data_IF_793310664283
#
_entry.id   IF_793310664283
#
_cell.length_a   1.000
_cell.length_b   1.000
_cell.length_c   1.000
_cell.angle_alpha   90.00
_cell.angle_beta   90.00
_cell.angle_gamma   90.00
#
_symmetry.space_group_name_H-M   'P 1'
#
loop_
_entity.id
_entity.type
_entity.pdbx_description
1 polymer ?
#
# COMPACT_ATOMS: atom_id res chain seq x y z
N UNK A 1 7.95 27.68 25.00
CA UNK A 1 7.28 27.41 24.26
C UNK A 1 6.25 28.46 23.41
N UNK A 2 6.34 29.40 22.25
CA UNK A 2 5.58 30.26 22.46
C UNK A 2 3.92 29.99 22.30
N UNK A 3 2.22 30.74 22.55
CA UNK A 3 0.96 29.76 22.76
C UNK A 3 0.79 29.34 20.82
N UNK A 4 1.60 29.79 20.09
CA UNK A 4 1.44 30.22 18.58
C UNK A 4 2.08 28.38 18.40
N UNK A 5 3.31 28.25 18.82
CA UNK A 5 3.68 26.76 18.26
C UNK A 5 2.82 25.53 19.50
N UNK A 6 2.74 25.75 20.31
CA UNK A 6 1.62 25.20 21.23
C UNK A 6 0.23 25.16 20.48
N UNK A 7 -0.41 26.15 19.78
CA UNK A 7 -1.48 25.94 19.14
C UNK A 7 -1.34 25.06 17.56
N UNK A 8 0.23 25.04 16.95
CA UNK A 8 0.20 24.07 15.23
C UNK A 8 0.52 22.67 16.26
N UNK A 9 1.05 22.88 17.73
CA UNK A 9 1.52 21.08 17.71
C UNK A 9 0.03 20.79 18.57
N UNK A 10 -0.59 21.03 18.70
CA UNK A 10 -2.35 20.62 18.99
C UNK A 10 -2.81 20.60 17.46
N UNK A 11 -2.54 21.18 16.64
CA UNK A 11 -3.38 20.65 15.33
C UNK A 11 -2.79 19.52 14.38
N UNK A 12 -1.48 19.39 14.94
CA UNK A 12 -1.18 18.25 14.26
C UNK A 12 -1.05 17.05 15.15
N UNK A 13 -1.65 16.93 16.43
CA UNK A 13 -1.79 15.56 17.64
C UNK A 13 -3.12 15.57 16.74
N UNK A 14 -3.84 16.71 16.54
CA UNK A 14 -5.19 16.31 16.40
C UNK A 14 -5.35 15.86 14.86
N UNK A 15 -4.71 15.95 14.05
CA UNK A 15 -4.49 15.44 13.02
C UNK A 15 -4.16 14.09 12.83
N UNK A 16 -2.80 13.91 13.83
CA UNK A 16 -2.82 12.66 14.10
C UNK A 16 -3.62 11.38 14.73
N UNK A 17 -4.59 11.84 15.59
CA UNK A 17 -6.02 11.24 16.15
C UNK A 17 -6.76 11.22 14.62
N UNK A 18 -7.05 12.03 14.44
CA UNK A 18 -8.02 11.62 13.02
C UNK A 18 -7.66 10.36 11.93
N UNK A 19 -5.82 10.21 11.95
CA UNK A 19 -5.46 9.63 11.02
C UNK A 19 -5.35 8.24 11.45
N UNK A 20 -5.34 7.87 13.31
CA UNK A 20 -5.46 6.59 13.74
C UNK A 20 -7.10 6.51 13.66
N UNK A 21 -8.33 7.22 13.88
CA UNK A 21 -9.29 6.96 14.38
C UNK A 21 -10.03 6.31 12.52
N UNK A 22 -9.51 7.13 11.03
CA UNK A 22 -9.45 6.53 10.07
C UNK A 22 -9.25 5.52 9.94
N UNK A 23 -7.73 5.18 10.42
CA UNK A 23 -7.09 3.65 9.49
C UNK A 23 -7.98 2.33 11.19
N UNK A 24 -8.32 3.26 11.94
CA UNK A 24 -9.51 2.44 12.85
C UNK A 24 -10.96 1.71 12.43
N UNK A 25 -11.35 2.91 11.97
CA UNK A 25 -12.46 3.07 10.60
C UNK A 25 -12.53 2.04 9.45
N UNK A 26 -11.59 2.20 8.82
CA UNK A 26 -11.18 1.09 8.17
C UNK A 26 -11.33 -0.47 8.46
N UNK A 27 -10.20 -0.71 9.46
CA UNK A 27 -9.44 -2.40 9.70
C UNK A 27 -10.95 -2.84 10.63
N UNK A 28 -11.49 -1.94 11.66
CA UNK A 28 -12.58 -2.47 12.50
C UNK A 28 -14.11 -1.84 12.61
N UNK A 29 -14.56 -1.01 11.99
CA UNK A 29 -15.23 -0.20 11.70
C UNK A 29 -15.25 1.10 12.91
N UNK A 30 -16.94 0.80 13.37
CA UNK A 30 -17.20 2.26 14.71
C UNK A 30 -16.33 1.68 15.47
N UNK A 31 -15.63 3.27 15.89
CA UNK A 31 -14.45 2.82 17.44
C UNK A 31 -15.00 3.36 18.51
N UNK A 32 -14.49 3.05 19.77
CA UNK A 32 -14.78 4.27 20.88
C UNK A 32 -13.98 5.26 20.76
N UNK A 33 -14.69 6.23 21.01
CA UNK A 33 -14.61 7.86 20.47
C UNK A 33 -13.97 8.72 21.89
N UNK A 34 -12.30 8.90 21.80
CA UNK A 34 -12.44 9.60 23.49
C UNK A 34 -11.95 10.88 23.01
N UNK A 35 -12.69 11.73 23.91
CA UNK A 35 -12.10 13.33 23.40
C UNK A 35 -11.47 14.35 24.24
N UNK A 36 -11.51 13.41 25.40
CA UNK A 36 -10.52 13.58 26.37
C UNK A 36 -9.95 12.14 27.04
N UNK A 37 -8.50 12.31 28.01
CA UNK A 37 -8.02 11.51 28.60
C UNK A 37 -9.17 10.94 30.02
N UNK A 38 -9.51 9.93 29.88
CA UNK A 38 -10.63 9.11 30.79
C UNK A 38 -9.68 7.92 31.17
N UNK A 39 -10.19 7.47 32.47
CA UNK A 39 -10.38 6.17 32.98
C UNK A 39 -11.51 5.02 32.58
N UNK A 40 -12.72 5.91 32.49
CA UNK A 40 -13.77 5.06 32.21
C UNK A 40 -13.62 4.41 30.56
N UNK A 41 -14.16 3.56 31.02
CA UNK A 41 -14.42 2.69 29.61
C UNK A 41 -15.55 3.44 28.55
N UNK A 42 -15.34 3.42 27.54
CA UNK A 42 -16.33 4.21 26.69
C UNK A 42 -16.62 2.88 25.75
N UNK A 43 -18.23 2.79 25.43
CA UNK A 43 -18.22 1.74 24.45
C UNK A 43 -18.28 2.09 22.84
N UNK A 44 -18.32 1.31 22.04
CA UNK A 44 -17.92 1.97 20.71
C UNK A 44 -19.35 2.96 19.96
N UNK A 45 -18.82 3.49 18.95
CA UNK A 45 -19.40 4.60 18.37
C UNK A 45 -19.68 3.82 17.31
N UNK A 46 -20.74 4.27 16.49
CA UNK A 46 -21.09 3.76 15.40
C UNK A 46 -20.13 4.20 14.26
N UNK A 47 -20.19 3.05 12.92
CA UNK A 47 -18.61 3.89 12.22
C UNK A 47 -19.35 5.47 10.90
N UNK A 48 -20.76 5.40 11.32
CA UNK A 48 -20.92 7.09 11.06
C UNK A 48 -20.57 8.18 12.06
N UNK A 49 -20.40 7.46 13.35
CA UNK A 49 -20.34 8.70 14.36
C UNK A 49 -18.44 9.24 14.30
N UNK A 50 -18.33 7.73 13.95
CA UNK A 50 -16.77 7.62 14.31
C UNK A 50 -16.03 8.78 12.70
N UNK A 51 -17.37 7.96 11.56
CA UNK A 51 -16.43 8.95 10.18
C UNK A 51 -17.00 10.63 10.47
N UNK A 52 -18.36 10.65 11.24
CA UNK A 52 -18.22 12.36 11.73
C UNK A 52 -16.87 12.79 12.62
N UNK A 53 -16.74 11.95 12.86
CA UNK A 53 -15.58 12.64 14.33
C UNK A 53 -13.85 12.51 13.89
N UNK A 54 -13.64 11.83 12.99
CA UNK A 54 -12.68 12.15 12.04
C UNK A 54 -12.93 13.62 10.89
N UNK A 55 -13.88 13.63 10.57
CA UNK A 55 -14.35 14.63 9.65
C UNK A 55 -14.38 16.17 10.39
N UNK A 56 -14.98 16.32 11.57
CA UNK A 56 -14.55 17.10 12.34
C UNK A 56 -13.19 17.91 12.82
N UNK A 57 -12.76 16.68 13.13
CA UNK A 57 -11.35 17.10 13.63
C UNK A 57 -10.45 17.16 12.57
N UNK A 58 -10.52 16.96 11.57
CA UNK A 58 -9.53 17.45 10.22
C UNK A 58 -9.90 18.69 9.67
N UNK A 59 -11.55 19.13 9.24
CA UNK A 59 -12.16 20.24 9.29
C UNK A 59 -11.58 21.58 10.32
N UNK A 60 -11.28 20.93 11.37
CA UNK A 60 -11.10 22.36 12.24
C UNK A 60 -9.44 22.46 12.68
N UNK A 61 -8.56 20.93 11.90
CA UNK A 61 -7.17 21.14 11.93
C UNK A 61 -6.74 22.30 10.73
N UNK A 62 -7.00 22.03 9.38
CA UNK A 62 -6.75 21.97 8.26
C UNK A 62 -6.72 23.55 7.99
N UNK A 63 -7.51 24.54 8.73
CA UNK A 63 -6.98 26.21 8.15
C UNK A 63 -6.17 26.84 9.89
N UNK A 64 -5.54 26.02 10.47
CA UNK A 64 -4.69 25.98 11.28
C UNK A 64 -3.25 25.76 11.13
N UNK A 65 -3.31 24.62 10.49
CA UNK A 65 -1.89 23.91 10.28
C UNK A 65 -1.53 25.13 8.93
N UNK A 66 0.50 24.74 9.32
CA UNK A 66 0.81 25.48 8.30
C UNK A 66 0.95 24.70 6.73
N UNK A 67 1.34 25.81 5.55
CA UNK A 67 0.93 24.78 4.67
C UNK A 67 2.55 24.78 4.35
N UNK A 68 2.90 23.89 3.45
CA UNK A 68 4.18 23.53 3.17
C UNK A 68 4.46 24.47 2.07
N UNK A 69 5.94 24.77 2.19
CA UNK A 69 6.25 25.95 0.81
C UNK A 69 6.96 24.83 -0.04
N UNK A 70 7.84 25.32 -1.30
CA UNK A 70 8.43 25.14 -1.88
C UNK A 70 9.87 24.72 -1.32
N UNK A 71 10.36 25.38 -0.85
CA UNK A 71 11.98 25.49 0.38
C UNK A 71 11.70 24.23 0.95
N UNK A 72 10.56 23.39 1.66
CA UNK A 72 10.64 23.05 3.09
C UNK A 72 10.78 21.42 2.55
N UNK A 73 11.32 21.36 3.08
CA UNK A 73 11.66 19.37 3.30
C UNK A 73 10.76 18.77 3.93
N UNK A 74 10.40 17.32 3.39
CA UNK A 74 9.19 16.51 4.11
C UNK A 74 10.07 15.75 5.61
N UNK A 75 9.48 16.22 6.95
CA UNK A 75 10.27 16.15 8.52
C UNK A 75 9.07 15.30 8.91
N UNK A 76 7.94 14.76 7.91
CA UNK A 76 7.24 14.12 9.30
C UNK A 76 5.58 15.16 10.35
N UNK A 77 6.23 16.23 9.70
CA UNK A 77 4.89 17.09 10.13
C UNK A 77 4.08 17.04 9.45
N UNK A 78 2.65 17.21 10.20
CA UNK A 78 1.44 17.36 9.87
C UNK A 78 1.15 18.24 8.99
N UNK A 79 1.06 18.99 8.01
CA UNK A 79 0.43 19.74 7.33
C UNK A 79 -0.69 20.47 6.96
N UNK A 80 -0.91 21.46 6.28
CA UNK A 80 -2.11 21.59 6.04
C UNK A 80 -2.87 20.74 4.58
N UNK A 81 -2.07 20.08 3.88
CA UNK A 81 -1.87 19.31 2.81
C UNK A 81 -2.49 17.74 3.15
N UNK A 82 -1.74 17.48 4.16
CA UNK A 82 -1.69 16.45 5.03
C UNK A 82 -3.06 15.89 5.59
N UNK A 83 -3.31 16.82 5.96
CA UNK A 83 -4.96 17.13 6.93
C UNK A 83 -6.07 16.99 5.54
N UNK A 84 -6.05 17.98 4.32
CA UNK A 84 -6.62 18.07 3.42
C UNK A 84 -6.56 16.09 2.58
N UNK A 85 -5.04 15.72 2.71
CA UNK A 85 -5.26 14.40 1.91
C UNK A 85 -6.06 13.37 2.43
N UNK A 86 -5.87 13.69 3.86
CA UNK A 86 -6.93 12.88 4.95
C UNK A 86 -8.01 13.19 4.74
N UNK A 87 -8.61 14.04 4.67
CA UNK A 87 -10.15 14.68 4.28
C UNK A 87 -10.24 13.76 3.08
N UNK A 88 -9.94 13.64 1.82
CA UNK A 88 -10.09 13.17 0.83
C UNK A 88 -10.24 11.95 1.05
N UNK A 89 -9.21 11.47 1.39
CA UNK A 89 -9.44 9.50 1.48
C UNK A 89 -10.58 9.33 2.55
N UNK A 90 -10.86 10.26 3.26
CA UNK A 90 -12.09 9.72 4.40
C UNK A 90 -13.50 9.79 3.47
N UNK A 91 -13.82 11.30 2.65
CA UNK A 91 -14.43 11.32 1.66
C UNK A 91 -14.72 9.96 0.54
N UNK A 92 -13.48 9.66 0.05
CA UNK A 92 -13.29 8.91 -1.00
C UNK A 92 -13.86 7.44 -0.82
N UNK A 93 -13.75 6.91 0.67
CA UNK A 93 -14.19 5.91 0.56
C UNK A 93 -15.41 5.76 2.11
N UNK A 94 -15.86 6.61 2.08
CA UNK A 94 -17.52 7.35 2.69
C UNK A 94 -18.73 5.90 2.48
N UNK A 95 -19.00 6.01 1.15
CA UNK A 95 -19.46 5.03 0.61
C UNK A 95 -19.41 3.17 1.53
N UNK A 96 -17.85 3.20 1.55
CA UNK A 96 -17.82 1.86 2.42
C UNK A 96 -17.96 1.89 4.14
N UNK A 97 -17.88 3.19 4.40
CA UNK A 97 -17.78 3.35 6.37
C UNK A 97 -18.90 3.54 6.06
N UNK A 98 -19.65 4.66 5.37
CA UNK A 98 -21.43 4.64 6.30
C UNK A 98 -22.78 4.82 5.07
N UNK A 99 -21.99 4.01 3.76
CA UNK A 99 -23.27 3.77 3.36
C UNK A 99 -23.68 4.89 2.40
N UNK A 100 -22.79 6.27 2.19
CA UNK A 100 -23.13 7.40 1.67
C UNK A 100 -22.13 7.58 0.56
N UNK A 101 -22.02 8.56 -0.59
CA UNK A 101 -21.10 8.56 -1.31
C UNK A 101 -20.65 10.25 -1.65
N UNK A 102 -19.11 10.35 -1.26
CA UNK A 102 -18.87 11.39 -0.60
C UNK A 102 -18.14 12.11 -1.64
N UNK A 103 -17.75 11.14 -2.94
CA UNK A 103 -17.14 11.51 -4.45
C UNK A 103 -17.13 13.08 -4.74
N UNK A 104 -18.12 13.83 -4.69
CA UNK A 104 -18.09 15.05 -5.13
C UNK A 104 -17.10 15.71 -4.32
N UNK A 105 -17.39 15.84 -2.72
CA UNK A 105 -16.50 16.30 -1.80
C UNK A 105 -15.00 16.22 -2.04
N UNK A 106 -15.00 14.99 -2.36
CA UNK A 106 -13.48 14.24 -2.15
C UNK A 106 -12.95 14.84 -3.38
N UNK A 107 -13.51 14.77 -4.87
CA UNK A 107 -13.35 15.55 -6.07
C UNK A 107 -12.76 17.04 -5.39
N UNK A 108 -13.72 17.52 -5.05
CA UNK A 108 -13.55 18.98 -4.63
C UNK A 108 -12.32 19.14 -3.94
N UNK A 109 -11.88 18.47 -2.65
CA UNK A 109 -10.43 18.60 -1.75
C UNK A 109 -9.08 18.05 -2.96
N UNK A 110 -9.65 16.94 -3.54
CA UNK A 110 -8.46 16.84 -4.88
C UNK A 110 -8.13 17.98 -5.57
N UNK A 111 -9.04 18.29 -5.89
CA UNK A 111 -9.15 19.59 -6.83
C UNK A 111 -8.44 20.67 -6.21
N UNK A 112 -8.74 21.02 -5.00
CA UNK A 112 -8.00 22.12 -4.38
C UNK A 112 -6.81 21.71 -4.00
N UNK A 113 -6.04 20.20 -3.38
CA UNK A 113 -4.97 20.02 -3.67
C UNK A 113 -3.73 20.10 -4.52
N UNK A 114 -4.57 20.19 -6.01
CA UNK A 114 -3.83 20.18 -7.23
C UNK A 114 -3.66 21.93 -7.36
N UNK A 115 -4.53 22.50 -7.29
CA UNK A 115 -4.33 23.68 -7.09
C UNK A 115 -3.15 24.39 -6.72
N UNK A 116 -2.96 23.73 -5.26
CA UNK A 116 -2.18 24.26 -4.54
C UNK A 116 -2.27 25.33 -3.21
N UNK A 117 -4.13 24.87 -3.13
CA UNK A 117 -4.82 25.66 -1.88
C UNK A 117 -3.75 25.34 -0.49
N UNK A 118 -3.58 24.24 0.00
CA UNK A 118 -3.15 23.30 0.81
C UNK A 118 -1.55 23.14 1.14
N UNK A 119 -1.06 24.03 0.03
CA UNK A 119 0.77 23.89 -0.15
C UNK A 119 0.81 23.36 -1.10
N UNK A 120 2.64 23.31 -1.11
CA UNK A 120 3.03 22.98 -2.50
C UNK A 120 3.58 22.02 -2.77
N UNK A 121 3.04 20.73 -3.66
CA UNK A 121 3.56 19.48 -3.93
C UNK A 121 3.56 19.26 -5.50
N UNK A 122 4.56 18.41 -5.99
CA UNK A 122 4.62 18.04 -6.94
C UNK A 122 4.72 16.43 -7.27
N UNK A 123 4.06 16.26 -8.71
CA UNK A 123 4.94 14.51 -9.19
C UNK A 123 6.25 14.52 -9.16
N UNK A 124 6.81 13.84 -8.81
CA UNK A 124 8.11 13.56 -9.26
C UNK A 124 8.36 13.16 -10.62
N UNK A 125 9.03 13.42 -11.39
CA UNK A 125 9.07 13.17 -12.67
C UNK A 125 10.09 11.68 -12.85
N UNK A 126 10.44 11.30 -11.98
CA UNK A 126 11.31 9.59 -12.42
C UNK A 126 9.93 8.86 -11.03
N UNK A 127 9.23 7.74 -11.12
CA UNK A 127 8.66 6.49 -9.96
C UNK A 127 9.20 6.44 -8.95
N UNK A 128 10.28 6.81 -8.94
CA UNK A 128 11.27 6.24 -7.92
C UNK A 128 11.45 7.74 -6.40
N UNK A 129 11.18 8.91 -6.96
CA UNK A 129 11.63 10.28 -6.25
C UNK A 129 11.00 10.08 -4.96
N UNK A 130 9.98 9.39 -4.48
CA UNK A 130 9.41 9.44 -3.15
C UNK A 130 9.97 8.08 -2.44
N UNK A 131 11.08 7.39 -3.37
CA UNK A 131 11.37 6.22 -2.46
C UNK A 131 12.97 6.47 -2.41
N UNK A 132 13.88 7.41 -2.43
CA UNK A 132 14.76 7.49 -2.55
C UNK A 132 15.98 8.07 -1.29
N UNK A 133 17.30 7.70 -1.27
CA UNK A 133 17.72 7.23 0.21
C UNK A 133 17.43 8.84 1.14
N UNK A 134 17.01 10.15 0.17
CA UNK A 134 16.70 11.18 0.76
C UNK A 134 15.38 12.13 0.32
N UNK A 135 14.38 10.98 0.42
CA UNK A 135 13.23 11.19 0.04
C UNK A 135 12.15 12.22 0.69
N UNK A 136 12.84 12.77 2.13
CA UNK A 136 12.90 13.94 2.67
C UNK A 136 12.75 15.13 1.66
N UNK A 137 13.59 15.05 0.80
CA UNK A 137 13.75 16.26 -0.30
C UNK A 137 12.14 16.11 -1.38
N UNK A 138 11.59 14.85 -1.61
CA UNK A 138 10.75 14.89 -2.44
C UNK A 138 9.39 15.95 -1.96
N UNK A 139 8.63 16.08 -3.22
CA UNK A 139 8.03 17.60 -3.41
C UNK A 139 6.75 16.53 -3.59
N UNK A 140 6.89 15.09 -3.57
CA UNK A 140 5.34 14.36 -4.28
C UNK A 140 5.05 13.59 -2.92
N UNK A 141 6.16 13.52 -2.05
CA UNK A 141 5.60 13.11 -0.54
C UNK A 141 5.16 13.84 0.36
N UNK A 142 3.60 13.52 0.40
CA UNK A 142 3.01 14.54 1.04
C UNK A 142 2.93 14.60 2.73
N UNK A 143 3.74 13.00 3.51
CA UNK A 143 3.48 12.74 5.03
C UNK A 143 4.32 11.47 4.91
N UNK A 144 5.24 11.24 6.00
CA UNK A 144 6.49 10.07 5.92
C UNK A 144 6.38 10.25 7.59
N UNK A 145 6.55 8.76 7.60
CA UNK A 145 7.13 8.26 8.94
C UNK A 145 8.41 8.64 8.60
N UNK A 146 9.43 9.37 9.92
CA UNK A 146 10.67 9.89 10.28
C UNK A 146 11.27 8.39 10.37
N UNK A 147 12.15 8.05 9.25
CA UNK A 147 13.63 6.80 9.76
C UNK A 147 14.90 7.48 10.06
N UNK A 148 15.40 6.96 11.19
CA UNK A 148 16.99 7.23 11.33
C UNK A 148 17.61 6.14 12.17
N UNK A 149 18.70 5.52 11.14
CA UNK A 149 19.55 4.10 11.93
C UNK A 149 19.59 4.23 13.37
N UNK A 150 19.66 3.56 14.05
CA UNK A 150 19.65 3.46 15.61
C UNK A 150 18.89 4.39 16.37
N UNK A 151 18.22 5.29 15.71
CA UNK A 151 16.63 5.62 16.34
C UNK A 151 15.48 5.36 16.03
N UNK A 152 14.93 4.78 14.81
CA UNK A 152 14.00 4.52 14.60
C UNK A 152 13.98 4.65 13.18
N UNK A 153 13.48 2.76 12.99
CA UNK A 153 13.96 2.15 11.52
C UNK A 153 12.78 1.53 11.13
N UNK A 154 11.85 2.45 10.56
CA UNK A 154 10.64 1.21 10.21
C UNK A 154 11.67 0.45 8.85
N UNK A 155 12.09 1.30 8.07
CA UNK A 155 12.28 0.86 7.01
C UNK A 155 13.43 -0.22 7.07
N UNK A 156 14.71 -0.91 7.91
CA UNK A 156 14.92 -1.59 8.38
C UNK A 156 14.20 -3.28 8.85
N UNK A 157 12.82 -2.74 9.27
CA UNK A 157 12.08 -3.76 9.74
C UNK A 157 11.64 -4.48 8.73
N UNK A 158 10.99 -3.09 7.67
CA UNK A 158 10.48 -3.47 5.91
C UNK A 158 11.71 -4.44 5.64
N UNK A 159 12.71 -4.20 5.63
CA UNK A 159 13.36 -5.14 4.57
C UNK A 159 13.94 -6.39 5.06
N UNK A 160 13.90 -6.68 6.25
CA UNK A 160 14.27 -7.57 7.40
C UNK A 160 12.79 -8.50 6.92
N UNK A 161 11.73 -8.07 6.53
CA UNK A 161 10.44 -8.67 6.26
C UNK A 161 10.47 -9.21 4.81
N UNK A 162 10.32 -8.06 4.42
CA UNK A 162 9.98 -7.95 2.67
C UNK A 162 11.08 -8.97 1.85
N UNK A 163 12.20 -9.13 2.30
CA UNK A 163 13.43 -9.63 1.62
C UNK A 163 13.36 -10.93 1.65
N UNK A 164 13.64 -11.63 1.23
CA UNK A 164 14.02 -13.65 1.27
C UNK A 164 15.82 -13.19 1.77
N UNK A 165 16.08 -14.25 2.53
CA UNK A 165 17.07 -14.14 3.41
C UNK A 165 18.34 -14.45 2.56
N UNK A 166 18.18 -15.27 1.29
CA UNK A 166 19.53 -15.09 0.44
C UNK A 166 19.46 -13.92 -0.32
N UNK A 167 18.79 -12.92 -0.57
CA UNK A 167 18.94 -11.98 -0.85
C UNK A 167 19.59 -10.79 -0.71
N UNK A 168 19.93 -10.74 0.58
CA UNK A 168 20.58 -9.81 1.20
C UNK A 168 22.31 -10.67 0.68
N UNK A 169 22.55 -11.64 -0.49
CA UNK A 169 23.78 -11.80 -1.33
C UNK A 169 23.47 -10.92 -2.44
N UNK A 170 22.58 -11.03 -3.10
CA UNK A 170 21.95 -9.85 -3.93
C UNK A 170 22.75 -8.99 -3.67
N UNK A 171 22.52 -7.68 -2.99
CA UNK A 171 22.73 -6.61 -2.57
C UNK A 171 23.82 -6.53 -1.36
N UNK A 172 24.59 -7.42 -1.19
CA UNK A 172 26.17 -7.74 -0.47
C UNK A 172 25.95 -6.83 0.88
N UNK A 173 24.87 -7.79 1.05
CA UNK A 173 24.51 -7.52 3.06
C UNK A 173 25.16 -8.19 3.85
N UNK A 174 25.91 -7.71 4.51
CA UNK A 174 26.95 -8.84 5.62
C UNK A 174 26.15 -8.50 7.12
N UNK A 175 25.15 -9.46 7.45
CA UNK A 175 25.06 -9.35 9.55
C UNK A 175 23.67 -8.35 9.54
N UNK A 176 22.57 -8.59 8.23
CA UNK A 176 21.34 -8.71 8.21
C UNK A 176 20.67 -10.54 8.40
N UNK A 177 19.39 -10.16 9.30
CA UNK A 177 18.88 -11.22 9.20
C UNK A 177 17.79 -10.95 8.70
N UNK A 178 17.09 -11.77 7.61
CA UNK A 178 15.94 -11.72 6.97
C UNK A 178 15.27 -13.29 6.94
N UNK A 179 13.72 -13.31 7.02
CA UNK A 179 13.10 -14.40 6.70
C UNK A 179 12.99 -14.91 5.64
N UNK A 180 11.72 -15.68 4.65
CA UNK A 180 11.65 -16.27 3.61
C UNK A 180 10.82 -14.87 2.61
N UNK A 181 10.96 -14.22 3.70
CA UNK A 181 10.44 -13.04 3.08
C UNK A 181 8.94 -12.75 2.33
N UNK A 182 8.20 -11.99 2.00
CA UNK A 182 6.92 -11.71 0.83
C UNK A 182 7.30 -11.94 -0.79
N UNK A 183 6.31 -12.70 -0.79
CA UNK A 183 6.40 -12.99 -2.59
C UNK A 183 5.07 -12.08 -3.05
N UNK A 184 4.79 -11.51 -4.50
CA UNK A 184 3.90 -11.58 -5.01
C UNK A 184 2.91 -12.35 -5.31
N UNK A 185 1.60 -12.21 -5.54
CA UNK A 185 0.52 -13.06 -6.27
C UNK A 185 1.03 -13.39 -7.42
N UNK A 186 1.12 -15.12 -7.97
CA UNK A 186 1.84 -15.43 -9.24
C UNK A 186 0.84 -15.23 -10.46
N UNK A 187 1.40 -14.77 -11.52
CA UNK A 187 1.06 -14.70 -12.54
C UNK A 187 0.55 -15.99 -13.08
N UNK A 188 1.46 -17.17 -13.18
CA UNK A 188 1.90 -18.27 -14.02
C UNK A 188 1.11 -19.40 -12.64
N UNK A 189 0.01 -20.47 -13.46
CA UNK A 189 0.35 -21.77 -12.69
C UNK A 189 1.85 -22.99 -12.45
N UNK A 190 1.61 -23.49 -11.39
CA UNK A 190 2.85 -24.37 -11.63
C UNK A 190 3.28 -24.82 -12.99
N UNK A 191 2.84 -24.85 -14.15
CA UNK A 191 2.93 -25.44 -15.06
C UNK A 191 3.40 -24.23 -16.33
N UNK A 192 3.29 -23.39 -15.97
CA UNK A 192 3.58 -21.85 -16.77
C UNK A 192 2.71 -21.72 -17.22
N UNK A 193 0.96 -22.03 -17.40
CA UNK A 193 0.07 -21.69 -17.79
C UNK A 193 -0.16 -19.88 -17.08
N UNK A 194 -0.95 -19.51 -17.66
CA UNK A 194 -1.00 -17.80 -16.77
C UNK A 194 -2.94 -18.36 -16.52
N UNK A 195 -2.43 -17.64 -15.26
CA UNK A 195 -3.64 -17.40 -14.43
C UNK A 195 -5.27 -16.65 -14.86
N UNK A 196 -6.13 -16.65 -14.91
CA UNK A 196 -6.95 -15.60 -15.66
C UNK A 196 -8.06 -14.80 -15.30
N UNK A 197 -7.87 -14.76 -13.79
CA UNK A 197 -8.57 -14.33 -12.52
C UNK A 197 -8.35 -12.45 -13.36
N UNK A 198 -9.64 -11.91 -12.98
CA UNK A 198 -9.57 -10.30 -13.31
C UNK A 198 -8.59 -9.55 -12.05
N UNK A 199 -8.48 -10.09 -11.56
CA UNK A 199 -8.21 -9.35 -9.81
C UNK A 199 -6.76 -10.32 -9.36
N UNK A 200 -5.62 -9.67 -8.88
CA UNK A 200 -4.21 -10.60 -8.84
C UNK A 200 -3.24 -10.37 -9.90
N UNK A 201 -2.97 -10.98 -9.52
CA UNK A 201 -1.24 -11.08 -10.64
C UNK A 201 -0.14 -9.82 -11.05
N UNK A 202 0.11 -9.22 -9.73
CA UNK A 202 0.60 -7.81 -9.82
C UNK A 202 1.38 -7.82 -11.13
N UNK A 203 2.48 -8.51 -11.24
CA UNK A 203 3.63 -8.80 -12.07
C UNK A 203 3.10 -8.47 -13.04
N UNK A 204 2.10 -9.38 -13.72
CA UNK A 204 1.71 -9.67 -15.52
C UNK A 204 0.48 -8.15 -15.14
N UNK A 205 0.21 -7.19 -14.48
CA UNK A 205 -0.24 -5.78 -14.76
C UNK A 205 0.76 -5.32 -15.39
N UNK A 206 1.98 -4.85 -14.60
CA UNK A 206 2.64 -3.95 -16.00
C UNK A 206 3.28 -4.40 -16.65
N UNK A 207 3.01 -3.21 -17.75
CA UNK A 207 3.44 -3.48 -18.99
C UNK A 207 5.16 -3.68 -19.28
N UNK A 208 5.37 -4.47 -19.94
CA UNK A 208 6.97 -4.95 -20.13
C UNK A 208 7.59 -3.56 -20.32
N UNK A 209 7.24 -3.02 -20.89
CA UNK A 209 8.09 -1.36 -20.87
C UNK A 209 7.94 -0.67 -19.89
N UNK A 210 7.11 -1.11 -18.88
CA UNK A 210 7.43 0.12 -17.36
C UNK A 210 8.73 -0.15 -16.86
N UNK A 211 9.13 1.07 -16.90
CA UNK A 211 10.55 0.49 -16.00
C UNK A 211 10.77 0.23 -14.76
N UNK A 212 9.44 0.29 -13.41
CA UNK A 212 9.28 -0.56 -12.50
C UNK A 212 9.61 -1.84 -12.58
N UNK A 213 8.89 -2.63 -13.81
CA UNK A 213 8.55 -4.12 -13.88
C UNK A 213 10.70 -4.27 -14.21
N UNK A 214 11.39 -3.72 -14.57
CA UNK A 214 12.80 -3.98 -14.55
C UNK A 214 13.38 -4.47 -13.62
N UNK A 215 14.13 -5.70 -13.34
CA UNK A 215 15.02 -6.54 -12.28
C UNK A 215 15.90 -5.30 -11.31
N UNK A 216 15.35 -4.97 -10.19
CA UNK A 216 16.24 -3.66 -9.03
C UNK A 216 17.69 -4.16 -9.92
N UNK A 217 18.06 -2.89 -9.56
CA UNK A 217 19.52 -2.56 -9.81
C UNK A 217 20.09 -1.59 -9.51
N UNK A 218 21.27 -1.21 -8.29
CA UNK A 218 21.27 -0.05 -7.46
C UNK A 218 22.82 0.48 -8.63
N UNK A 219 22.49 1.68 -9.03
CA UNK A 219 23.88 2.20 -9.90
C UNK A 219 24.67 3.29 -9.37
N UNK A 220 24.38 3.02 -8.32
CA UNK A 220 25.51 3.89 -7.01
C UNK A 220 24.87 5.75 -7.40
N UNK A 221 25.59 5.98 -6.07
CA UNK A 221 24.60 7.65 -5.89
C UNK A 221 23.41 8.06 -5.69
N UNK A 222 22.68 7.19 -4.48
CA UNK A 222 21.31 7.04 -4.64
C UNK A 222 20.72 6.60 -5.99
N UNK A 223 20.78 6.55 -7.26
CA UNK A 223 20.28 5.54 -8.00
C UNK A 223 20.05 4.39 -8.30
N UNK A 224 18.93 4.17 -8.78
CA UNK A 224 18.66 2.54 -9.21
C UNK A 224 17.35 2.69 -9.98
N UNK A 225 17.54 1.14 -10.99
CA UNK A 225 16.22 0.91 -11.29
C UNK A 225 15.54 -0.11 -11.40
N UNK A 226 14.49 -0.39 -11.81
CA UNK A 226 13.46 -1.25 -11.22
C UNK A 226 12.72 -1.97 -10.31
N UNK A 227 12.14 -2.41 -9.57
CA UNK A 227 11.51 -2.68 -8.35
C UNK A 227 11.04 -4.07 -7.70
N UNK A 228 11.70 -5.07 -9.00
CA UNK A 228 11.63 -6.68 -8.27
C UNK A 228 12.76 -7.62 -9.02
N UNK A 229 12.78 -8.24 -7.80
CA UNK A 229 13.76 -9.02 -7.99
C UNK A 229 13.12 -10.64 -8.53
N UNK A 230 13.41 -11.02 -9.64
CA UNK A 230 12.95 -11.96 -10.43
C UNK A 230 13.99 -12.83 -11.39
N UNK A 231 13.61 -14.27 -11.71
CA UNK A 231 15.08 -14.88 -12.53
C UNK A 231 16.21 -14.76 -11.72
N UNK A 232 17.06 -15.64 -12.56
CA UNK A 232 18.39 -16.19 -11.64
C UNK A 232 19.30 -15.40 -11.18
N UNK A 233 19.51 -14.39 -9.93
CA UNK A 233 20.29 -13.75 -9.57
C UNK A 233 21.55 -13.44 -9.37
N UNK A 234 22.26 -12.76 -10.40
CA UNK A 234 23.44 -12.25 -10.39
C UNK A 234 24.03 -10.97 -9.73
N UNK A 235 25.23 -11.04 -8.73
CA UNK A 235 25.80 -9.63 -8.39
C UNK A 235 26.24 -9.09 -9.48
N UNK A 236 25.48 -7.59 -9.58
CA UNK A 236 25.98 -6.64 -10.58
C UNK A 236 26.86 -5.87 -10.43
N UNK A 237 27.22 -5.64 -9.11
CA UNK A 237 28.18 -4.72 -8.52
C UNK A 237 29.06 -5.11 -8.41
N UNK A 238 29.68 -6.91 -8.40
CA UNK A 238 31.13 -7.28 -8.04
C UNK A 238 31.02 -8.60 -9.76
N UNK A 239 31.10 -7.95 -10.65
CA UNK A 239 31.81 -8.68 -12.05
C UNK A 239 30.69 -10.32 -12.44
N UNK A 240 29.45 -9.78 -12.01
CA UNK A 240 27.83 -11.01 -12.56
C UNK A 240 28.03 -12.42 -11.74
N UNK A 241 29.05 -11.84 -10.73
CA UNK A 241 28.74 -13.57 -9.92
C UNK A 241 27.18 -13.99 -9.93
N UNK A 242 26.92 -15.19 -9.37
CA UNK A 242 25.77 -15.69 -9.69
C UNK A 242 25.36 -15.41 -7.79
N UNK A 243 24.69 -15.05 -7.58
CA UNK A 243 24.34 -14.92 -6.01
C UNK A 243 23.30 -16.42 -5.88
N UNK A 244 24.11 -17.66 -4.64
CA UNK A 244 23.67 -19.21 -4.58
C UNK A 244 22.80 -18.85 -3.54
N UNK A 245 21.94 -19.79 -3.36
CA UNK A 245 21.23 -20.40 -2.10
C UNK A 245 21.93 -21.13 -0.76
N UNK A 246 21.90 -20.51 0.33
CA UNK A 246 22.68 -20.54 1.53
C UNK A 246 21.76 -20.93 2.35
N UNK A 247 21.45 -22.11 3.05
CA UNK A 247 21.08 -22.47 3.84
C UNK A 247 20.38 -23.98 4.00
N UNK A 248 19.30 -24.15 4.83
CA UNK A 248 18.77 -25.58 5.48
C UNK A 248 17.44 -26.21 4.33
N UNK A 249 17.30 -25.37 2.73
CA UNK A 249 15.89 -25.20 2.29
C UNK A 249 16.41 -25.91 1.03
N UNK A 250 15.21 -25.54 -0.03
CA UNK A 250 15.51 -26.89 -0.38
C UNK A 250 16.30 -27.02 -1.88
N UNK A 251 17.24 -25.52 -2.15
CA UNK A 251 17.89 -25.61 -3.22
C UNK A 251 19.45 -25.05 -3.09
N UNK A 252 20.55 -25.82 -1.73
CA UNK A 252 21.34 -25.43 -1.34
C UNK A 252 22.69 -25.72 -1.97
N UNK A 253 23.16 -24.07 -2.55
CA UNK A 253 23.96 -24.40 -3.77
C UNK A 253 23.67 -23.96 -4.92
N UNK A 254 22.27 -24.04 -5.34
CA UNK A 254 22.07 -23.65 -6.36
C UNK A 254 22.03 -21.95 -6.51
N UNK A 255 21.98 -21.73 -8.01
CA UNK A 255 22.06 -19.97 -7.89
C UNK A 255 20.37 -19.86 -7.85
N UNK A 256 19.94 -18.59 -6.81
CA UNK A 256 19.14 -18.20 -6.49
C UNK A 256 18.11 -17.48 -7.92
N UNK A 257 17.13 -17.65 -8.02
CA UNK A 257 16.09 -17.68 -8.82
C UNK A 257 14.91 -17.63 -8.06
N UNK A 258 14.21 -16.57 -8.44
CA UNK A 258 12.56 -16.18 -8.48
C UNK A 258 12.03 -16.12 -9.48
N UNK A 259 10.59 -17.20 -9.22
CA UNK A 259 10.15 -17.33 -10.75
C UNK A 259 8.18 -16.93 -10.16
N UNK A 260 7.64 -16.35 -11.52
CA UNK A 260 6.53 -16.13 -11.36
C UNK A 260 5.69 -17.00 -10.94
N UNK A 261 6.02 -17.67 -9.86
CA UNK A 261 4.67 -18.99 -9.88
C UNK A 261 4.68 -19.81 -8.39
N UNK A 262 4.44 -20.20 -7.82
CA UNK A 262 4.13 -20.67 -6.53
C UNK A 262 3.76 -22.20 -6.54
N UNK A 263 4.54 -22.64 -6.18
CA UNK A 263 4.81 -24.28 -6.01
C UNK A 263 5.84 -24.90 -5.33
N UNK A 264 5.50 -26.23 -4.75
CA UNK A 264 6.98 -26.61 -4.14
C UNK A 264 7.32 -27.72 -5.35
N UNK A 265 8.18 -26.92 -6.34
CA UNK A 265 8.72 -27.58 -7.48
C UNK A 265 9.36 -28.82 -6.83
N UNK A 266 10.67 -28.83 -5.80
CA UNK A 266 11.19 -29.64 -5.28
C UNK A 266 10.46 -31.20 -4.96
N UNK A 267 9.43 -31.23 -4.95
CA UNK A 267 8.69 -32.30 -4.97
C UNK A 267 8.68 -33.23 -6.05
N UNK A 268 8.77 -32.61 -7.42
CA UNK A 268 8.29 -33.02 -8.39
C UNK A 268 10.11 -33.33 -8.67
N UNK A 269 11.50 -33.14 -8.70
CA UNK A 269 12.56 -33.34 -8.66
C UNK A 269 12.95 -34.26 -7.65
N UNK A 270 12.42 -34.18 -7.02
CA UNK A 270 12.26 -35.73 -5.64
C UNK A 270 11.23 -37.01 -5.62
N UNK A 271 10.45 -36.45 -7.24
CA UNK A 271 9.72 -37.84 -7.40
C UNK A 271 8.44 -38.21 -6.47
N UNK A 272 8.27 -37.09 -5.15
CA UNK A 272 6.91 -37.31 -4.73
C UNK A 272 5.74 -36.89 -5.46
N UNK A 273 6.18 -35.90 -6.71
CA UNK A 273 5.01 -36.06 -7.67
C UNK A 273 5.64 -36.80 -9.11
N UNK A 274 4.83 -36.68 -9.88
CA UNK A 274 4.86 -37.43 -10.81
C UNK A 274 5.04 -35.96 -12.56
N UNK A 275 4.68 -34.74 -12.08
CA UNK A 275 4.59 -33.83 -12.88
C UNK A 275 4.34 -32.32 -12.33
N UNK A 276 4.33 -31.52 -12.32
CA UNK A 276 4.59 -29.85 -12.44
C UNK A 276 2.60 -29.51 -12.60
N UNK A 277 1.78 -30.10 -13.62
CA UNK A 277 0.72 -30.31 -13.17
C UNK A 277 0.10 -30.82 -11.74
N UNK A 278 0.43 -31.44 -11.47
CA UNK A 278 -0.29 -32.04 -10.04
C UNK A 278 0.42 -31.47 -8.90
N UNK A 279 1.06 -30.45 -9.09
CA UNK A 279 1.83 -29.58 -7.75
C UNK A 279 0.60 -28.42 -7.07
N UNK A 280 0.45 -28.46 -6.12
CA UNK A 280 -0.88 -27.37 -5.47
C UNK A 280 -0.43 -26.22 -5.61
N UNK A 281 -0.89 -24.96 -5.72
CA UNK A 281 -0.60 -23.30 -5.84
C UNK A 281 -1.14 -22.99 -4.85
N UNK A 282 -1.01 -22.51 -3.93
CA UNK A 282 -1.58 -21.66 -2.68
C UNK A 282 -0.79 -21.26 -1.63
N UNK A 283 -1.13 -20.40 -0.69
CA UNK A 283 -0.15 -19.60 0.08
C UNK A 283 0.50 -20.49 1.08
N UNK A 284 0.38 -22.31 1.50
CA UNK A 284 0.64 -22.97 2.05
C UNK A 284 2.22 -23.86 1.25
N UNK A 285 2.14 -23.51 -0.06
CA UNK A 285 2.62 -24.53 -0.91
C UNK A 285 4.22 -23.66 -1.91
N UNK A 286 4.43 -22.53 -1.08
CA UNK A 286 5.55 -21.52 -1.24
C UNK A 286 6.74 -22.68 -0.65
N UNK A 287 7.57 -21.87 -1.56
CA UNK A 287 9.39 -22.58 -1.96
C UNK A 287 10.33 -21.60 -1.72
N UNK A 288 11.53 -21.54 -1.47
CA UNK A 288 12.59 -20.85 -1.45
C UNK A 288 12.06 -19.41 -2.85
N UNK A 289 12.41 -20.25 -4.04
CA UNK A 289 12.14 -19.89 -5.25
C UNK A 289 10.72 -18.94 -5.66
N UNK A 290 9.41 -19.68 -4.89
CA UNK A 290 8.68 -19.15 -5.06
C UNK A 290 8.32 -17.38 -5.31
N UNK A 291 7.39 -16.91 -6.23
CA UNK A 291 6.79 -15.47 -6.49
C UNK A 291 8.34 -14.56 -6.79
N UNK A 292 7.52 -13.49 -7.65
CA UNK A 292 8.36 -12.36 -7.82
C UNK A 292 8.52 -11.60 -6.30
N UNK A 293 9.86 -10.90 -5.83
CA UNK A 293 10.12 -10.54 -4.96
C UNK A 293 9.85 -8.71 -5.08
N UNK A 294 9.55 -8.09 -4.26
CA UNK A 294 9.00 -6.26 -4.46
C UNK A 294 10.23 -5.48 -3.79
N UNK A 295 10.75 -4.90 -4.72
CA UNK A 295 12.28 -3.66 -4.06
C UNK A 295 12.16 -2.06 -4.01
N UNK A 296 10.61 -1.82 -3.73
CA UNK A 296 10.02 -0.34 -3.95
C UNK A 296 10.98 0.44 -3.34
N UNK A 297 11.49 -0.26 -2.11
CA UNK A 297 12.18 0.74 -1.28
C UNK A 297 13.60 0.28 -1.88
N UNK A 298 14.81 1.75 -1.89
CA UNK A 298 15.91 1.52 -2.07
C UNK A 298 17.10 0.90 -0.83
N UNK A 299 17.92 -0.46 -1.58
CA UNK A 299 19.09 -1.09 -1.16
C UNK A 299 19.72 -0.73 -1.92
N UNK A 300 21.45 0.42 -1.22
CA UNK A 300 22.15 0.53 -2.25
C UNK A 300 23.21 -1.39 -2.02
N UNK A 301 24.05 -1.49 -2.80
CA UNK A 301 25.28 -2.53 -2.74
C UNK A 301 26.16 -1.96 -1.90
N UNK A 302 26.74 -3.00 -0.94
CA UNK A 302 28.05 -2.53 -0.14
C UNK A 302 27.83 -1.37 0.33
N UNK A 303 27.04 -1.51 1.76
CA UNK A 303 26.42 -0.14 2.67
C UNK A 303 27.21 -0.38 3.66
N UNK A 304 27.00 1.33 3.81
CA UNK A 304 27.03 2.26 4.52
C UNK A 304 25.75 2.17 5.63
N UNK A 305 25.66 0.72 6.47
CA UNK A 305 24.08 0.95 7.12
C UNK A 305 23.69 2.31 7.70
N UNK A 306 24.26 3.69 7.65
CA UNK A 306 23.38 4.66 8.32
C UNK A 306 23.27 4.98 7.03
N UNK A 307 23.27 5.00 5.62
CA UNK A 307 22.87 5.30 4.67
C UNK A 307 20.99 4.47 4.25
N UNK A 308 21.48 3.31 4.31
CA UNK A 308 20.55 2.47 3.49
C UNK A 308 19.36 2.65 4.09
N UNK A 309 19.22 2.79 6.10
CA UNK A 309 17.98 2.65 6.80
C UNK A 309 17.85 3.75 7.27
N UNK A 310 18.38 5.13 6.21
CA UNK A 310 17.87 6.62 7.07
C UNK A 310 16.48 6.99 5.94
N UNK A 311 16.04 6.17 4.73
CA UNK A 311 14.83 7.00 4.08
C UNK A 311 13.57 6.93 5.06
N UNK A 312 13.22 7.82 4.74
CA UNK A 312 11.11 8.02 5.12
C UNK A 312 10.94 6.94 4.63
N UNK A 313 9.69 6.27 5.27
CA UNK A 313 8.23 5.87 4.93
C UNK A 313 7.42 6.29 4.59
N UNK A 314 7.22 6.84 3.12
CA UNK A 314 6.16 7.80 2.38
C UNK A 314 4.50 6.81 2.94
N UNK A 315 3.97 7.67 3.69
CA UNK A 315 2.58 7.42 3.92
C UNK A 315 1.38 8.16 2.92
N UNK A 316 1.36 9.09 2.58
CA UNK A 316 0.74 9.88 1.79
C UNK A 316 1.62 10.48 0.57
N UNK A 317 1.72 10.45 -0.76
CA UNK A 317 1.96 10.42 -1.83
C UNK A 317 0.96 11.48 -2.65
N UNK A 318 1.43 12.63 -3.47
CA UNK A 318 0.78 13.34 -3.83
C UNK A 318 0.24 12.82 -5.50
N UNK A 319 0.34 11.55 -5.90
CA UNK A 319 0.17 10.68 -6.95
C UNK A 319 -1.34 10.06 -6.77
N UNK A 320 -1.52 9.83 -5.00
CA UNK A 320 -2.60 9.42 -4.70
C UNK A 320 -3.72 10.48 -5.05
N UNK A 321 -3.85 11.86 -4.73
CA UNK A 321 -4.65 12.47 -5.25
C UNK A 321 -5.32 12.72 -6.97
N UNK A 322 -4.36 12.64 -7.61
CA UNK A 322 -4.98 12.48 -8.82
C UNK A 322 -5.20 11.02 -9.02
N UNK A 323 -5.00 9.97 -8.55
CA UNK A 323 -5.98 8.97 -8.37
C UNK A 323 -7.20 9.14 -8.07
N UNK A 324 -7.33 9.71 -6.53
CA UNK A 324 -8.56 9.56 -5.95
C UNK A 324 -9.38 10.62 -6.96
N UNK A 325 -8.73 11.59 -7.69
CA UNK A 325 -10.14 12.82 -8.72
C UNK A 325 -10.58 11.55 -9.89
N UNK A 326 -9.07 11.10 -10.71
CA UNK A 326 -9.42 10.28 -11.66
C UNK A 326 -10.56 9.63 -11.46
N UNK A 327 -10.60 8.25 -9.98
CA UNK A 327 -11.66 7.50 -9.70
C UNK A 327 -13.15 8.64 -9.20
N UNK A 328 -12.89 9.75 -9.16
CA UNK A 328 -13.96 10.25 -8.51
C UNK A 328 -14.67 11.09 -10.29
N UNK A 329 -13.82 11.14 -10.94
CA UNK A 329 -14.14 11.69 -12.04
C UNK A 329 -14.76 10.48 -12.82
N UNK A 330 -14.07 9.77 -12.88
CA UNK A 330 -15.15 8.20 -13.60
C UNK A 330 -16.61 8.06 -13.32
N UNK A 331 -16.55 7.81 -11.71
CA UNK A 331 -17.74 7.59 -11.33
C UNK A 331 -18.78 8.45 -11.39
N UNK A 332 -18.33 9.81 -11.87
CA UNK A 332 -19.30 10.67 -12.03
C UNK A 332 -19.57 11.12 -13.93
N UNK A 333 -19.31 9.71 -14.56
CA UNK A 333 -18.89 9.79 -16.35
C UNK A 333 -17.86 10.57 -16.89
N UNK A 334 -17.07 11.44 -16.51
CA UNK A 334 -16.08 12.17 -16.92
C UNK A 334 -14.92 11.34 -17.41
N UNK A 335 -15.22 10.08 -18.06
CA UNK A 335 -14.23 9.05 -18.52
C UNK A 335 -12.62 9.54 -19.39
N UNK A 336 -13.55 10.81 -20.10
CA UNK A 336 -12.15 11.55 -20.59
C UNK A 336 -11.05 11.93 -19.55
N UNK A 337 -11.11 13.00 -18.70
CA UNK A 337 -10.61 13.57 -17.53
C UNK A 337 -10.43 12.85 -16.94
N UNK A 338 -11.14 11.32 -16.26
CA UNK A 338 -10.26 10.55 -15.35
C UNK A 338 -8.99 10.13 -16.21
N UNK A 339 -8.96 9.56 -17.23
CA UNK A 339 -8.19 9.21 -17.88
C UNK A 339 -7.06 9.54 -18.22
N UNK A 340 -7.06 11.06 -18.21
CA UNK A 340 -6.26 12.15 -18.61
C UNK A 340 -5.27 12.29 -16.77
N UNK A 341 -6.27 12.19 -15.84
CA UNK A 341 -5.63 11.86 -14.66
C UNK A 341 -4.41 10.50 -14.06
N UNK A 342 -4.96 9.75 -15.00
CA UNK A 342 -4.40 8.71 -14.19
C UNK A 342 -2.89 8.69 -15.13
N UNK A 343 -2.91 9.31 -16.85
CA UNK A 343 -1.93 9.34 -17.88
C UNK A 343 -0.72 10.56 -17.10
N UNK A 344 -1.25 11.74 -16.12
CA UNK A 344 -0.37 12.39 -15.84
C UNK A 344 0.75 12.09 -14.78
N UNK A 345 0.20 10.83 -13.79
CA UNK A 345 1.32 10.07 -13.01
C UNK A 345 1.95 8.85 -13.74
N UNK A 346 0.61 8.54 -14.74
CA UNK A 346 1.51 6.60 -15.07
C UNK A 346 2.79 7.09 -16.54
N UNK A 347 2.58 8.46 -17.33
CA UNK A 347 3.64 9.17 -18.12
C UNK A 347 5.13 8.83 -17.63
N UNK A 348 5.42 8.92 -16.78
CA UNK A 348 6.62 8.97 -16.06
C UNK A 348 7.31 7.60 -16.06
N UNK A 349 6.43 6.70 -15.84
CA UNK A 349 6.98 4.72 -16.07
C UNK A 349 7.55 5.08 -17.40
N UNK A 350 7.89 5.77 -18.19
CA UNK A 350 8.11 4.96 -19.58
C UNK A 350 9.14 5.95 -19.71
N UNK A 351 10.04 5.30 -20.97
CA UNK A 351 11.11 6.01 -21.35
C UNK A 351 10.78 7.01 -22.17
N UNK A 352 10.77 8.48 -22.07
CA UNK A 352 10.77 9.56 -23.06
C UNK A 352 9.16 9.90 -22.70
N UNK A 353 8.56 9.17 -21.37
CA UNK A 353 7.63 9.45 -21.01
C UNK A 353 6.13 9.00 -22.52
N UNK A 354 6.99 8.11 -22.97
CA UNK A 354 5.72 7.39 -24.01
C UNK A 354 5.24 6.18 -23.64
N UNK A 355 4.01 6.44 -22.67
CA UNK A 355 3.45 5.09 -22.34
C UNK A 355 2.67 4.30 -23.86
N UNK A 356 3.04 3.05 -23.86
CA UNK A 356 2.47 2.67 -24.79
C UNK A 356 0.87 1.53 -24.80
N UNK A 357 0.74 1.55 -23.47
CA UNK A 357 -0.99 1.65 -23.34
C UNK A 357 -1.62 2.78 -22.43
N UNK A 358 -1.72 3.79 -23.13
CA UNK A 358 -2.34 4.96 -22.24
C UNK A 358 -3.62 4.17 -21.74
N UNK A 359 -4.34 5.00 -20.60
CA UNK A 359 -5.83 4.61 -19.97
C UNK A 359 -6.67 6.17 -21.79
N UNK A 360 -7.80 5.70 -21.79
CA UNK A 360 -8.32 6.39 -22.60
C UNK A 360 -9.46 6.01 -21.95
N UNK A 361 -10.65 6.78 -23.28
CA UNK A 361 -12.33 6.96 -22.84
C UNK A 361 -12.78 5.39 -22.83
N UNK A 362 -12.01 4.64 -24.06
CA UNK A 362 -12.67 3.44 -24.18
C UNK A 362 -12.30 2.19 -23.35
N UNK A 363 -10.94 2.37 -22.87
CA UNK A 363 -10.40 1.15 -22.47
C UNK A 363 -10.58 0.74 -20.66
N UNK A 364 -11.09 2.44 -20.26
CA UNK A 364 -11.24 2.80 -18.96
C UNK A 364 -12.59 2.22 -18.42
N UNK A 365 -11.99 0.79 -17.55
CA UNK A 365 -12.88 -0.05 -16.67
C UNK A 365 -13.29 0.22 -14.81
N UNK A 366 -13.48 -0.63 -13.88
CA UNK A 366 -13.50 -0.80 -12.87
C UNK A 366 -12.16 -1.73 -12.73
N UNK A 367 -11.84 -2.83 -13.86
CA UNK A 367 -10.87 -3.54 -13.52
C UNK A 367 -9.63 -2.74 -14.19
N UNK A 368 -9.63 -1.71 -14.96
CA UNK A 368 -8.34 -1.20 -15.48
C UNK A 368 -8.00 -0.11 -14.09
N UNK A 369 -9.32 0.39 -13.68
CA UNK A 369 -8.83 1.49 -12.16
C UNK A 369 -7.84 0.65 -11.10
N UNK A 370 -8.68 -0.40 -11.21
CA UNK A 370 -7.94 -1.18 -10.17
C UNK A 370 -6.64 -1.86 -9.85
N UNK A 371 -6.17 -2.33 -11.55
CA UNK A 371 -5.21 -2.03 -12.08
C UNK A 371 -3.94 -1.46 -11.66
N UNK A 372 -4.59 0.11 -12.28
CA UNK A 372 -3.70 1.42 -12.36
C UNK A 372 -3.25 1.52 -10.43
N UNK A 373 -4.49 1.47 -9.90
CA UNK A 373 -4.58 1.83 -8.30
C UNK A 373 -3.03 0.55 -7.71
N UNK A 374 -3.58 -0.79 -8.51
CA UNK A 374 -2.33 -1.81 -7.90
C UNK A 374 -1.02 -1.69 -8.21
N UNK A 375 -0.87 -1.06 -9.70
CA UNK A 375 0.49 -1.21 -10.17
C UNK A 375 0.59 0.02 -9.68
N UNK A 376 0.79 1.50 -9.57
CA UNK A 376 1.13 2.55 -8.74
C UNK A 376 1.19 2.49 -7.32
N UNK A 377 0.44 1.52 -6.36
CA UNK A 377 0.60 1.63 -4.81
C UNK A 377 0.69 0.59 -4.48
N UNK A 378 1.59 -0.51 -5.24
CA UNK A 378 1.85 -2.25 -4.71
C UNK A 378 2.99 -1.79 -4.31
N UNK A 379 2.70 -2.46 -2.93
CA UNK A 379 3.20 -2.69 -1.85
C UNK A 379 3.08 -1.49 -0.54
N UNK A 380 2.40 -0.70 -1.12
CA UNK A 380 2.18 0.67 0.28
C UNK A 380 0.38 0.69 0.90
N UNK A 381 0.22 -0.99 1.01
CA UNK A 381 -0.88 -1.17 1.82
C UNK A 381 -2.55 -0.89 1.69
N UNK A 382 -2.69 -0.40 0.58
CA UNK A 382 -4.04 -0.22 -0.09
C UNK A 382 -4.62 -1.35 -0.64
N UNK A 383 -4.16 -2.00 -0.91
CA UNK A 383 -5.51 -3.38 -1.82
C UNK A 383 -6.64 -3.14 -1.34
N UNK A 384 -6.71 -3.65 -0.06
CA UNK A 384 -8.09 -4.17 0.68
C UNK A 384 -9.20 -3.26 0.37
N UNK A 385 -8.66 -1.76 1.00
CA UNK A 385 -9.65 -0.67 1.06
C UNK A 385 -10.26 -0.67 -0.60
N UNK A 386 -9.35 -0.43 -1.61
CA UNK A 386 -9.64 -0.10 -2.77
C UNK A 386 -10.56 -1.26 -3.30
N UNK A 387 -11.01 -2.65 -2.94
CA UNK A 387 -11.51 -3.83 -3.36
C UNK A 387 -12.92 -3.45 -2.76
N UNK A 388 -12.77 -3.36 -1.48
CA UNK A 388 -13.86 -2.98 -0.57
C UNK A 388 -14.89 -1.58 -0.98
N UNK A 389 -13.75 -0.55 -2.19
CA UNK A 389 -14.99 0.44 -2.36
C UNK A 389 -15.67 -0.07 -3.76
N UNK A 390 -14.74 -1.27 -4.27
CA UNK A 390 -15.58 -1.47 -5.60
C UNK A 390 -16.26 -2.83 -5.30
N UNK A 391 -16.77 -3.39 -4.33
CA UNK A 391 -17.46 -4.30 -3.70
C UNK A 391 -17.09 -5.34 -4.48
N UNK A 392 -15.31 -5.70 -4.63
CA UNK A 392 -14.79 -6.52 -4.43
C UNK A 392 -13.99 -7.50 -3.96
N UNK A 393 -13.83 -6.93 -2.41
CA UNK A 393 -12.87 -7.75 -1.55
C UNK A 393 -13.56 -9.08 -1.11
N UNK A 394 -15.01 -9.43 -0.68
CA UNK A 394 -15.52 -10.70 -0.21
C UNK A 394 -15.93 -11.51 -1.65
N UNK A 395 -16.38 -10.63 -3.00
CA UNK A 395 -16.60 -11.29 -3.92
C UNK A 395 -15.76 -11.27 -5.26
N UNK A 396 -14.79 -11.10 -5.29
CA UNK A 396 -13.75 -11.26 -5.83
C UNK A 396 -13.10 -12.45 -6.04
N UNK A 397 -12.35 -12.95 -7.22
CA UNK A 397 -11.00 -14.05 -6.94
C UNK A 397 -9.95 -13.69 -7.52
N UNK A 398 -9.04 -14.27 -7.05
CA UNK A 398 -8.09 -14.05 -7.76
C UNK A 398 -7.12 -15.52 -7.20
N UNK A 399 -5.95 -15.80 -7.32
CA UNK A 399 -4.84 -16.93 -7.02
C UNK A 399 -5.83 -17.73 -6.01
N UNK A 400 -5.06 -17.70 -4.89
CA UNK A 400 -5.30 -18.33 -3.87
C UNK A 400 -6.76 -18.46 -2.82
N UNK A 401 -7.19 -17.20 -3.57
CA UNK A 401 -8.27 -16.68 -3.43
C UNK A 401 -10.07 -17.20 -3.50
N UNK A 402 -10.59 -17.42 -2.77
CA UNK A 402 -12.21 -17.84 -3.42
C UNK A 402 -12.96 -17.03 -2.74
N UNK A 403 -13.94 -15.95 -3.42
CA UNK A 403 -15.13 -15.26 -2.95
C UNK A 403 -15.64 -16.08 -1.84
N UNK A 404 -15.91 -15.54 -0.58
CA UNK A 404 -16.15 -15.70 0.71
C UNK A 404 -18.25 -15.98 0.45
N UNK A 405 -18.25 -14.83 -0.38
CA UNK A 405 -19.58 -14.31 -0.17
C UNK A 405 -20.23 -14.00 1.34
N UNK A 406 -19.54 -13.45 1.64
CA UNK A 406 -19.82 -13.50 3.31
C UNK A 406 -19.55 -11.55 3.77
N UNK A 407 -19.96 -11.36 4.03
CA UNK A 407 -19.44 -9.47 4.16
C UNK A 407 -19.09 -9.21 5.54
N UNK A 408 -19.12 -9.99 6.36
CA UNK A 408 -18.77 -9.85 7.88
C UNK A 408 -16.89 -10.04 7.81
N UNK A 409 -16.43 -10.62 6.81
CA UNK A 409 -14.84 -10.82 6.70
C UNK A 409 -14.66 -8.63 5.74
N UNK A 410 -15.43 -7.86 5.69
CA UNK A 410 -15.15 -6.34 5.56
C UNK A 410 -14.26 -6.07 6.68
N UNK A 411 -14.81 -6.27 7.86
CA UNK A 411 -14.25 -5.43 8.78
C UNK A 411 -13.49 -6.86 9.98
N UNK A 412 -12.29 -6.49 10.10
CA UNK A 412 -11.63 -7.35 11.33
C UNK A 412 -12.39 -7.18 12.50
N UNK A 413 -12.06 -8.45 13.16
CA UNK A 413 -12.53 -9.24 14.41
C UNK A 413 -11.72 -8.20 15.82
N UNK A 414 -12.73 -7.39 16.66
CA UNK A 414 -12.03 -6.95 17.72
C UNK A 414 -11.51 -8.06 18.66
N UNK A 415 -9.86 -8.23 18.89
CA UNK A 415 -9.21 -8.84 19.40
C UNK A 415 -10.06 -9.24 20.56
N UNK A 416 -9.92 -10.63 20.75
CA UNK A 416 -10.70 -11.20 22.23
C UNK A 416 -10.05 -10.95 23.51
N UNK A 417 -8.95 -10.51 23.17
CA UNK A 417 -8.25 -9.90 24.46
C UNK A 417 -8.43 -8.42 24.94
N UNK A 418 -9.08 -7.82 23.81
CA UNK A 418 -9.35 -6.33 24.48
C UNK A 418 -11.29 -6.72 24.74
N UNK A 419 -11.98 -7.06 24.24
CA UNK A 419 -13.06 -7.98 24.54
C UNK A 419 -13.38 -8.58 25.50
N UNK A 420 -12.69 -9.63 26.24
CA UNK A 420 -12.49 -10.11 27.41
C UNK A 420 -12.27 -9.37 29.02
N UNK A 421 -11.68 -8.43 28.77
CA UNK A 421 -11.52 -7.22 29.77
C UNK A 421 -12.76 -6.16 29.33
N UNK A 422 -13.23 -5.75 28.84
CA UNK A 422 -14.14 -4.75 28.33
C UNK A 422 -15.46 -5.61 29.09
N UNK A 423 -16.66 -4.36 29.45
CA UNK A 423 -17.67 -4.88 29.23
C UNK A 423 -18.61 -3.75 28.53
N UNK A 424 -17.81 -3.00 28.03
CA UNK A 424 -18.81 -1.88 26.93
C UNK A 424 -18.26 -1.87 25.95
N UNK A 425 -17.85 -2.97 24.90
CA UNK A 425 -17.10 -3.32 24.16
C UNK A 425 -17.77 -4.19 23.41
N UNK A 426 -18.44 -3.78 21.90
CA UNK A 426 -19.18 -5.21 21.18
C UNK A 426 -18.39 -5.54 20.05
N UNK A 427 -18.41 -6.93 19.74
CA UNK A 427 -17.79 -7.37 18.44
C UNK A 427 -18.57 -6.99 17.36
N UNK A 428 -17.64 -7.48 16.05
CA UNK A 428 -18.31 -6.59 14.78
C UNK A 428 -19.56 -7.97 14.37
N UNK A 429 -19.99 -7.86 13.80
CA UNK A 429 -20.92 -9.05 13.74
C UNK A 429 -20.16 -10.54 12.80
N UNK A 430 -21.21 -11.19 13.25
CA UNK A 430 -20.43 -12.57 12.37
C UNK A 430 -19.53 -13.18 12.99
N UNK A 431 -18.46 -12.92 14.10
CA UNK A 431 -17.42 -13.51 14.98
C UNK A 431 -18.15 -13.93 16.17
N UNK A 432 -19.14 -13.92 16.35
CA UNK A 432 -19.69 -14.48 17.84
C UNK A 432 -18.79 -13.44 18.80
N UNK A 433 -18.87 -15.03 20.22
CA UNK A 433 -18.23 -14.10 21.44
C UNK A 433 -18.84 -13.32 22.09
N UNK A 434 -20.24 -12.97 21.69
CA UNK A 434 -20.67 -11.90 23.06
C UNK A 434 -22.28 -11.06 22.46
N UNK A 435 -21.95 -10.03 22.96
CA UNK A 435 -22.49 -8.08 22.07
C UNK A 435 -21.82 -8.13 20.74
N UNK A 436 -22.37 -8.09 19.43
CA UNK A 436 -22.75 -7.81 18.55
C UNK A 436 -23.08 -6.67 17.86
N UNK A 437 -22.30 -5.56 16.97
CA UNK A 437 -22.84 -4.84 16.75
C UNK A 437 -23.82 -4.91 15.64
N UNK A 438 -24.93 -4.07 14.83
CA UNK A 438 -25.85 -4.51 13.79
C UNK A 438 -24.39 -4.37 12.80
N UNK A 439 -24.58 -4.77 11.23
CA UNK A 439 -23.92 -4.29 10.33
C UNK A 439 -23.56 -2.61 10.01
N UNK A 440 -25.00 -2.30 10.28
CA UNK A 440 -25.11 -0.90 9.85
C UNK A 440 -24.18 -0.37 10.69
N UNK A 441 -24.44 -0.23 12.42
CA UNK A 441 -23.30 0.12 13.38
C UNK A 441 -21.96 -0.30 13.38
N UNK A 442 -21.65 -1.10 12.63
CA UNK A 442 -20.46 -1.81 12.46
C UNK A 442 -19.58 -1.04 10.99
N UNK A 443 -20.52 -0.69 9.88
CA UNK A 443 -20.39 -0.10 9.10
C UNK A 443 -19.62 -1.13 8.02
N UNK A 444 -20.71 -1.42 7.77
CA UNK A 444 -20.93 -3.37 6.95
C UNK A 444 -21.76 -2.42 5.70
N UNK A 445 -21.61 -2.04 4.97
CA UNK A 445 -22.47 -2.35 3.41
C UNK A 445 -21.87 -2.48 2.21
N UNK A 446 -23.60 -2.80 1.12
CA UNK A 446 -23.27 -2.94 -0.18
C UNK A 446 -22.85 -1.70 -0.80
N UNK A 447 -21.93 -1.88 -1.51
CA UNK A 447 -21.03 -0.55 -2.09
C UNK A 447 -22.43 -1.02 -3.85
N UNK A 448 -22.33 -0.12 -3.95
CA UNK A 448 -23.02 0.35 -5.04
C UNK A 448 -22.42 0.13 -6.51
N UNK A 449 -22.75 -1.18 -6.91
CA UNK A 449 -21.72 -1.77 -8.46
C UNK A 449 -21.96 -0.57 -9.37
N UNK A 450 -21.01 -0.13 -10.47
CA UNK A 450 -20.83 0.56 -11.47
C UNK A 450 -20.23 -0.01 -12.25
N UNK A 451 -20.46 -0.40 -13.19
CA UNK A 451 -20.01 -0.75 -15.17
C UNK A 451 -19.18 -0.30 -15.84
#
# INVERSE_FOLDING_TARGET
>A
MTEELKADHQMQLQTLVAYFYLRGLDFYGGMPIYRRSTTEEVPRSTARETFNYVEELLLAAIPKLEKKRADMLEEGYLRQGTAAALLAQLYFNAEVYMGENRFAECAQVCQDLLDGKYGYYELEEDWFGPFTFDNNKSKEVMWSVQSQYAKGTLFQWQFERYNHYNAKNYFDLSGYSSTNGMHLQPSLKPNGDPYTDKLGRPFAKFNNKDLRKKLYLYKGNGKYEGMFLYGKLQRTSRSGTEVKCTGLYEYPGEVLEFVDQVAQFKKVKDGEYSSVNELPSNISTGEENSGIRLCKLPVPDNIDKTIAFNPDYPVIRFAEIYYMLAECKYRSGYKKEAANLFNEVRKRNFENKADPDPVTETNIDKYRILDEWMVEFLGEQRRRIDLRRWGLYTTGSWWDHKPTNDDHYELFPIPEKSISVSNVLKQNPGYGGGNEMTKEEAGIYSVKQID
#
